data_IF_639469541217
#
_entry.id   IF_639469541217
#
_cell.length_a   1.000
_cell.length_b   1.000
_cell.length_c   1.000
_cell.angle_alpha   90.00
_cell.angle_beta   90.00
_cell.angle_gamma   90.00
#
_symmetry.space_group_name_H-M   'P 1'
#
loop_
_entity.id
_entity.type
_entity.pdbx_description
1 polymer ?
#
# COMPACT_ATOMS: atom_id res chain seq x y z
N UNK A 1 -7.60 -18.03 -0.75
CA UNK A 1 -8.03 -16.98 -2.08
C UNK A 1 -8.79 -16.09 -1.63
N UNK A 2 -9.59 -15.93 -0.43
CA UNK A 2 -10.90 -15.12 0.05
C UNK A 2 -9.63 -14.09 1.11
N UNK A 3 -8.27 -14.51 1.91
CA UNK A 3 -7.44 -13.60 2.11
C UNK A 3 -6.81 -12.63 1.26
N UNK A 4 -6.32 -12.71 0.13
CA UNK A 4 -6.35 -11.92 -0.98
C UNK A 4 -7.17 -10.64 -0.99
N UNK A 5 -8.22 -10.55 -1.22
CA UNK A 5 -9.66 -10.08 -1.11
C UNK A 5 -9.41 -8.99 0.21
N UNK A 6 -9.17 -9.30 1.52
CA UNK A 6 -9.13 -9.19 2.71
C UNK A 6 -7.58 -8.21 2.44
N UNK A 7 -6.98 -8.65 2.04
CA UNK A 7 -5.65 -7.53 1.61
C UNK A 7 -5.48 -6.05 0.88
N UNK A 8 -6.55 -6.12 0.23
CA UNK A 8 -6.87 -5.31 -1.11
C UNK A 8 -7.88 -4.04 0.04
N UNK A 9 -8.67 -4.78 0.31
CA UNK A 9 -9.54 -4.69 1.14
C UNK A 9 -9.15 -3.31 2.37
N UNK A 10 -8.05 -4.17 3.09
CA UNK A 10 -7.41 -3.29 3.94
C UNK A 10 -6.26 -2.43 3.22
N UNK A 11 -5.77 -2.28 2.57
CA UNK A 11 -4.75 -1.56 1.84
C UNK A 11 -5.56 -0.21 1.46
N UNK A 12 -6.88 -0.74 0.58
CA UNK A 12 -7.58 0.79 0.14
C UNK A 12 -7.98 1.69 1.31
N UNK A 13 -8.60 0.86 2.70
CA UNK A 13 -8.72 1.43 3.22
C UNK A 13 -7.63 2.29 4.16
N UNK A 14 -6.73 1.86 4.18
CA UNK A 14 -5.05 2.42 4.56
C UNK A 14 -5.23 3.39 4.02
N UNK A 15 -4.75 3.42 2.46
CA UNK A 15 -4.32 4.61 1.27
C UNK A 15 -5.84 5.65 1.62
N UNK A 16 -7.02 5.63 2.08
CA UNK A 16 -8.17 6.40 2.43
C UNK A 16 -7.96 7.28 3.67
N UNK A 17 -7.24 6.25 4.28
CA UNK A 17 -6.60 7.10 5.58
C UNK A 17 -5.47 8.09 5.60
N UNK A 18 -4.75 7.31 5.27
CA UNK A 18 -3.47 8.14 4.75
C UNK A 18 -3.48 9.58 4.19
N UNK A 19 -4.71 9.55 2.92
CA UNK A 19 -4.67 10.67 2.37
C UNK A 19 -5.50 11.64 3.01
N UNK A 20 -6.30 10.93 3.91
CA UNK A 20 -7.57 12.34 4.30
C UNK A 20 -6.02 12.91 5.58
N UNK A 21 -5.45 11.61 6.34
CA UNK A 21 -4.31 12.32 7.55
C UNK A 21 -3.82 13.72 6.74
N UNK A 22 -3.13 12.96 5.83
CA UNK A 22 -2.14 14.37 4.68
C UNK A 22 -3.20 15.50 4.46
N UNK A 23 -4.44 15.74 4.38
CA UNK A 23 -5.23 16.85 4.08
C UNK A 23 -5.61 17.73 5.45
N UNK A 24 -6.33 16.48 6.36
CA UNK A 24 -5.94 17.10 7.57
C UNK A 24 -5.10 17.86 8.77
N UNK A 25 -3.91 17.25 8.36
CA UNK A 25 -2.07 17.74 9.24
C UNK A 25 -1.96 19.49 7.93
N UNK A 26 -2.88 19.41 7.09
CA UNK A 26 -2.77 21.06 5.68
C UNK A 26 -1.11 20.38 5.04
N UNK A 27 -0.71 19.26 5.10
CA UNK A 27 0.32 19.21 4.14
C UNK A 27 -0.18 18.05 2.90
N UNK A 28 -0.73 18.52 1.79
CA UNK A 28 -1.00 17.32 1.19
C UNK A 28 -0.22 17.29 -0.07
N UNK A 29 1.13 18.13 0.22
CA UNK A 29 2.04 17.88 -0.79
C UNK A 29 3.24 17.13 -0.19
N UNK A 30 3.40 16.68 1.12
CA UNK A 30 4.52 15.99 1.77
C UNK A 30 4.64 16.73 3.12
N UNK A 31 5.39 16.48 4.06
CA UNK A 31 6.10 16.87 5.30
C UNK A 31 6.91 17.83 4.90
N UNK A 32 7.70 17.57 4.11
CA UNK A 32 9.22 18.13 4.17
C UNK A 32 9.06 18.43 2.75
N UNK A 33 7.84 18.74 1.92
CA UNK A 33 8.08 19.87 0.43
C UNK A 33 8.72 19.43 -0.40
N UNK A 34 9.53 18.52 -0.46
CA UNK A 34 10.92 18.22 -1.19
C UNK A 34 10.33 18.14 -2.75
N UNK A 35 8.90 17.70 -2.50
CA UNK A 35 8.55 16.92 -4.29
C UNK A 35 7.27 17.81 -4.40
N UNK A 36 6.88 18.09 -5.43
CA UNK A 36 5.61 19.17 -5.25
C UNK A 36 4.27 18.63 -5.85
N UNK A 37 4.49 17.11 -6.33
CA UNK A 37 3.30 16.61 -6.80
C UNK A 37 2.63 16.34 -5.57
N UNK A 38 1.18 15.91 -5.68
CA UNK A 38 0.42 15.84 -4.53
C UNK A 38 0.30 13.93 -3.79
N UNK A 39 0.47 14.50 -2.61
CA UNK A 39 0.82 12.89 -1.37
C UNK A 39 -0.77 11.77 -2.54
N UNK A 40 -1.60 12.07 -2.85
CA UNK A 40 -2.41 11.58 -3.14
C UNK A 40 -2.27 10.54 -4.77
N UNK A 41 -1.89 11.31 -5.77
CA UNK A 41 -0.87 10.46 -6.68
C UNK A 41 0.10 9.75 -6.65
N UNK A 42 1.03 10.45 -5.37
CA UNK A 42 1.90 9.42 -4.82
C UNK A 42 1.94 7.83 -4.42
N UNK A 43 0.81 7.91 -3.49
CA UNK A 43 0.21 6.90 -3.03
C UNK A 43 -0.57 6.01 -3.88
N UNK A 44 -1.44 6.68 -4.52
CA UNK A 44 -2.45 5.95 -6.15
C UNK A 44 -0.77 5.06 -7.13
N UNK A 45 0.27 5.78 -7.32
CA UNK A 45 1.20 4.79 -8.26
C UNK A 45 1.75 3.46 -6.97
N UNK A 46 2.19 4.17 -5.75
CA UNK A 46 3.09 2.91 -5.09
C UNK A 46 1.96 1.41 -4.48
N UNK A 47 0.68 2.09 -4.58
CA UNK A 47 0.03 0.82 -4.52
C UNK A 47 -0.73 0.14 -5.83
N UNK A 48 -0.88 0.95 -6.97
CA UNK A 48 -0.76 0.37 -7.98
C UNK A 48 0.29 -0.91 -8.01
N UNK A 49 1.51 -0.04 -7.59
CA UNK A 49 2.70 -1.28 -8.31
C UNK A 49 2.98 -2.47 -7.11
N UNK A 50 2.53 -2.33 -6.09
CA UNK A 50 2.55 -3.08 -5.01
C UNK A 50 1.49 -4.36 -5.83
N UNK A 51 0.12 -3.71 -5.65
CA UNK A 51 -0.90 -4.67 -6.11
C UNK A 51 -0.32 -5.75 -7.10
N UNK A 52 0.15 -5.00 -8.37
CA UNK A 52 0.77 -6.03 -9.80
C UNK A 52 1.29 -6.89 -9.30
N UNK A 53 2.39 -6.34 -8.13
CA UNK A 53 3.30 -7.62 -7.50
C UNK A 53 2.85 -8.86 -6.66
N UNK A 54 1.92 -8.12 -6.16
CA UNK A 54 0.94 -9.10 -5.27
C UNK A 54 0.41 -10.01 -6.38
N UNK A 55 -0.47 -9.48 -7.40
CA UNK A 55 -1.26 -10.44 -8.66
C UNK A 55 -0.02 -11.62 -8.88
N UNK A 56 0.87 -11.18 -9.60
CA UNK A 56 2.38 -11.67 -9.68
C UNK A 56 2.60 -13.12 -8.88
N UNK A 57 2.86 -12.56 -7.99
CA UNK A 57 2.86 -13.74 -6.93
C UNK A 57 1.99 -14.45 -6.62
N UNK A 58 0.90 -14.01 -6.93
CA UNK A 58 0.14 -14.95 -6.49
C UNK A 58 -0.81 -16.04 -7.43
N UNK A 59 -0.21 -15.79 -8.78
CA UNK A 59 -0.36 -16.50 -10.49
C UNK A 59 0.70 -17.48 -9.86
N UNK A 60 1.98 -17.06 -9.95
CA UNK A 60 3.23 -17.93 -9.16
C UNK A 60 3.14 -19.25 -8.14
N UNK A 61 2.60 -18.52 -7.04
CA UNK A 61 1.82 -19.29 -5.61
C UNK A 61 0.93 -20.38 -5.88
N UNK A 62 0.58 -21.10 -6.67
CA UNK A 62 -0.52 -22.03 -7.41
C UNK A 62 -0.01 -23.31 -6.25
N UNK A 63 1.45 -23.79 -6.07
CA UNK A 63 1.55 -24.91 -5.02
C UNK A 63 1.46 -24.34 -3.56
N UNK A 64 1.49 -23.28 -2.79
CA UNK A 64 2.13 -23.02 -1.39
C UNK A 64 1.09 -23.72 -0.84
N UNK A 65 1.18 -24.12 0.43
CA UNK A 65 0.69 -23.76 1.86
C UNK A 65 -0.39 -23.04 2.11
N UNK A 66 -1.26 -23.01 2.57
CA UNK A 66 -2.40 -21.43 2.58
C UNK A 66 -1.73 -20.62 3.84
N UNK A 67 -1.10 -20.92 4.52
CA UNK A 67 -0.29 -20.36 5.94
C UNK A 67 0.82 -19.55 5.49
N UNK A 68 1.66 -19.49 4.60
CA UNK A 68 2.80 -18.97 3.80
C UNK A 68 2.59 -18.44 2.80
N UNK A 69 1.54 -18.91 2.33
CA UNK A 69 0.69 -17.71 1.41
C UNK A 69 0.15 -16.06 2.46
N UNK A 70 -0.12 -16.63 3.16
CA UNK A 70 -1.50 -15.63 4.37
C UNK A 70 -0.18 -15.00 4.86
N UNK A 71 1.09 -15.23 5.58
CA UNK A 71 2.28 -14.91 5.96
C UNK A 71 3.02 -13.15 4.66
N UNK A 72 2.85 -14.23 3.52
CA UNK A 72 3.25 -13.49 2.62
C UNK A 72 2.74 -11.94 1.98
N UNK A 73 1.38 -12.20 2.44
CA UNK A 73 0.21 -11.50 1.91
C UNK A 73 0.36 -9.98 3.39
N UNK A 74 0.30 -10.43 4.80
CA UNK A 74 0.99 -9.50 5.55
C UNK A 74 2.36 -8.52 5.58
N UNK A 75 3.32 -9.78 5.26
CA UNK A 75 3.98 -8.80 5.55
C UNK A 75 4.39 -7.88 4.28
N UNK A 76 3.87 -8.17 3.06
CA UNK A 76 3.53 -7.15 1.61
C UNK A 76 2.96 -6.13 2.42
N UNK A 77 1.71 -6.03 3.11
CA UNK A 77 0.84 -5.32 3.80
C UNK A 77 1.59 -4.02 4.61
N UNK A 78 2.67 -4.88 5.78
CA UNK A 78 3.37 -3.86 5.87
C UNK A 78 4.72 -3.06 5.55
N UNK A 79 5.13 -3.69 4.45
CA UNK A 79 5.98 -3.21 3.92
C UNK A 79 5.52 -2.11 2.54
N UNK A 80 3.84 -1.52 2.21
CA UNK A 80 3.39 -1.08 1.44
C UNK A 80 3.25 0.46 2.53
N UNK A 81 3.03 -0.23 4.06
CA UNK A 81 2.44 0.97 5.25
C UNK A 81 3.57 1.44 5.19
N UNK A 82 4.77 0.84 5.44
CA UNK A 82 6.41 1.77 5.79
C UNK A 82 6.62 2.80 4.25
N UNK A 83 6.51 2.00 2.93
CA UNK A 83 6.89 3.07 1.90
C UNK A 83 5.82 3.95 1.94
N UNK A 84 4.14 3.56 2.34
CA UNK A 84 3.44 4.99 1.99
C UNK A 84 4.00 6.12 3.06
N UNK A 85 4.52 5.75 4.66
CA UNK A 85 4.94 6.84 5.26
C UNK A 85 6.06 7.57 5.17
N UNK A 86 6.86 6.70 4.28
CA UNK A 86 7.90 7.42 3.70
C UNK A 86 7.42 8.44 2.24
N UNK A 87 6.81 8.38 1.38
CA UNK A 87 6.09 8.91 0.48
C UNK A 87 5.20 10.37 1.28
N UNK A 88 4.88 9.82 2.62
CA UNK A 88 4.46 11.06 2.94
C UNK A 88 5.21 12.01 3.67
N UNK A 89 6.10 11.49 3.99
CA UNK A 89 7.29 12.29 4.60
C UNK A 89 8.01 13.36 3.66
N UNK A 90 8.11 12.42 2.11
CA UNK A 90 9.00 13.29 1.55
C UNK A 90 8.50 14.28 0.96
#
# INVERSE_FOLDING_TARGET
RWWAIGLIASCMLMMRLEIELMEEIGYPHGLIGLMKSSVHNRLLVLYSLVYIAFFTLAHYSKNSTGTVFLAATISIFFMVLVLSVFVMVL
#
